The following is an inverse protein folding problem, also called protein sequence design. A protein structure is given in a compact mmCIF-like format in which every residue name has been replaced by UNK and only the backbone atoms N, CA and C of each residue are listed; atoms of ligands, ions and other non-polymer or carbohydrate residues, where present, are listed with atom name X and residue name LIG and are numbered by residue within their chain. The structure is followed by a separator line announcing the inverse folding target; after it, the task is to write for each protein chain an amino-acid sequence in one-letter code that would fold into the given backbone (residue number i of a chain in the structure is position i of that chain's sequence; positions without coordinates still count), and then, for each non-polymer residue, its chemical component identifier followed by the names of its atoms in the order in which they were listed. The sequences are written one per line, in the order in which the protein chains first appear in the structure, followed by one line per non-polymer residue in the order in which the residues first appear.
data_IF_157000431448
#
_entry.id   IF_157000431448
#
_cell.length_a   1.000
_cell.length_b   1.000
_cell.length_c   1.000
_cell.angle_alpha   90.00
_cell.angle_beta   90.00
_cell.angle_gamma   90.00
#
_symmetry.space_group_name_H-M   'P 1'
#
loop_
_entity.id
_entity.type
_entity.pdbx_description
1 polymer ?
#
# COMPACT_ATOMS: atom_id res chain seq x y z
N UNK A 1 14.91 30.20 4.09
CA UNK A 1 14.01 29.73 5.03
C UNK A 1 12.55 29.32 4.71
N UNK A 2 12.52 28.05 5.29
CA UNK A 2 11.26 28.01 3.87
C UNK A 2 10.21 27.83 4.94
N UNK A 3 9.16 28.04 4.78
CA UNK A 3 7.61 28.49 5.12
C UNK A 3 6.93 27.37 5.54
N UNK A 4 6.10 27.87 7.03
CA UNK A 4 5.27 26.59 7.89
C UNK A 4 4.91 25.43 7.21
N UNK A 5 4.34 26.10 5.89
CA UNK A 5 3.67 25.18 5.33
C UNK A 5 4.18 24.36 4.01
N UNK A 6 5.46 24.83 3.62
CA UNK A 6 6.75 23.26 3.13
C UNK A 6 7.52 22.75 4.19
N UNK A 7 7.04 23.25 5.53
CA UNK A 7 7.27 21.87 6.52
C UNK A 7 6.68 21.00 6.55
N UNK A 8 4.80 21.64 6.73
CA UNK A 8 3.95 20.62 6.98
C UNK A 8 3.64 19.75 5.40
N UNK A 9 3.98 20.34 4.54
CA UNK A 9 4.03 19.83 3.19
C UNK A 9 5.12 18.18 3.25
N UNK A 10 6.15 18.66 3.72
CA UNK A 10 7.20 17.47 3.66
C UNK A 10 7.07 16.45 4.59
N UNK A 11 6.43 16.98 5.92
CA UNK A 11 6.10 16.10 6.73
C UNK A 11 4.95 15.00 6.16
N UNK A 12 4.22 15.58 5.63
CA UNK A 12 2.81 14.74 5.21
C UNK A 12 3.37 13.41 3.73
N UNK A 13 4.59 14.31 3.04
CA UNK A 13 5.41 13.50 2.42
C UNK A 13 5.47 12.29 2.95
N UNK A 14 6.51 11.93 3.86
CA UNK A 14 7.17 11.34 4.61
C UNK A 14 5.93 10.30 5.69
N UNK A 15 4.89 11.15 5.55
CA UNK A 15 3.52 10.38 6.17
C UNK A 15 3.14 9.34 4.86
N UNK A 16 2.98 10.11 4.10
CA UNK A 16 2.80 9.38 2.52
C UNK A 16 3.68 7.76 1.96
N UNK A 17 4.80 8.43 1.89
CA UNK A 17 5.77 7.27 2.02
C UNK A 17 5.78 6.48 2.84
N UNK A 18 6.06 6.56 4.03
CA UNK A 18 5.47 5.81 4.95
C UNK A 18 4.97 4.47 4.96
N UNK A 19 3.80 5.53 5.02
CA UNK A 19 2.49 4.12 4.45
C UNK A 19 2.38 3.63 3.44
N UNK A 20 2.76 3.71 2.19
CA UNK A 20 2.72 3.22 1.10
C UNK A 20 4.12 1.93 1.44
N UNK A 21 5.31 2.26 2.00
CA UNK A 21 6.29 1.52 2.23
C UNK A 21 5.79 0.36 2.86
N UNK A 22 4.85 0.55 4.39
CA UNK A 22 4.23 -0.11 5.09
C UNK A 22 3.24 -0.72 4.54
N UNK A 23 2.23 -0.64 3.29
CA UNK A 23 1.58 -1.57 2.72
C UNK A 23 2.43 -2.44 2.09
N UNK A 24 3.62 -2.05 0.80
CA UNK A 24 4.79 -3.31 0.11
C UNK A 24 4.82 -3.77 0.79
N UNK A 25 5.17 -3.22 1.91
CA UNK A 25 5.65 -4.64 2.92
C UNK A 25 5.08 -5.55 3.44
N UNK A 26 3.44 -5.10 4.00
CA UNK A 26 2.64 -6.40 3.86
C UNK A 26 2.20 -6.89 3.00
N UNK A 27 2.03 -6.16 1.78
CA UNK A 27 1.46 -6.98 0.50
C UNK A 27 2.38 -8.05 -0.06
N UNK A 28 4.11 -7.93 0.16
CA UNK A 28 4.86 -8.62 -0.23
C UNK A 28 5.00 -9.45 0.47
N UNK A 29 5.61 -9.33 1.62
CA UNK A 29 6.02 -10.02 2.94
C UNK A 29 5.16 -10.97 3.33
N UNK A 30 4.05 -10.24 3.38
CA UNK A 30 3.16 -11.06 4.83
C UNK A 30 1.94 -11.54 3.61
N UNK A 31 1.89 -11.33 2.59
CA UNK A 31 0.61 -11.71 1.58
C UNK A 31 1.11 -12.72 0.53
N UNK A 32 2.15 -12.24 0.12
CA UNK A 32 3.40 -13.27 -1.13
C UNK A 32 3.83 -14.02 -0.93
N UNK A 33 5.29 -13.95 0.12
CA UNK A 33 6.18 -14.20 0.39
C UNK A 33 5.93 -15.52 1.52
N UNK A 34 5.21 -15.00 3.07
CA UNK A 34 5.11 -15.59 3.96
C UNK A 34 3.84 -16.32 3.62
N UNK A 35 2.97 -15.96 2.99
CA UNK A 35 1.41 -16.29 2.88
C UNK A 35 0.77 -16.44 3.77
N UNK A 36 1.07 -15.47 5.26
CA UNK A 36 0.35 -15.67 6.42
C UNK A 36 -0.98 -15.24 6.75
N UNK A 37 -1.65 -14.32 5.60
CA UNK A 37 -2.77 -13.47 5.37
C UNK A 37 -2.58 -13.06 4.12
N UNK A 38 -4.49 -13.45 3.68
CA UNK A 38 -4.74 -12.75 2.50
C UNK A 38 -5.96 -11.98 2.49
N UNK A 39 -5.93 -10.97 1.59
CA UNK A 39 -6.98 -9.94 1.72
C UNK A 39 -8.41 -10.43 2.01
N UNK A 40 -8.98 -11.60 1.65
CA UNK A 40 -9.98 -12.09 1.38
C UNK A 40 -10.01 -13.15 2.75
N UNK A 41 -9.13 -13.34 3.32
CA UNK A 41 -9.08 -14.37 4.80
C UNK A 41 -10.63 -14.37 5.13
N UNK A 42 -11.24 -15.52 5.57
CA UNK A 42 -12.83 -15.84 6.04
C UNK A 42 -13.97 -15.53 5.41
N UNK A 43 -13.43 -14.99 3.92
CA UNK A 43 -14.83 -14.90 3.15
C UNK A 43 -15.09 -16.54 2.32
N UNK A 44 -15.74 -17.31 2.62
CA UNK A 44 -16.11 -18.86 3.16
C UNK A 44 -17.32 -18.32 1.23
N UNK A 45 -16.98 -17.64 0.34
CA UNK A 45 -17.74 -17.40 -0.86
C UNK A 45 -16.54 -17.52 -1.93
N UNK A 46 -17.38 -18.42 -2.88
CA UNK A 46 -17.05 -18.63 -4.05
C UNK A 46 -17.31 -17.31 -5.26
N UNK A 47 -16.59 -16.89 -5.56
CA UNK A 47 -15.03 -16.91 -5.99
C UNK A 47 -13.79 -16.41 -5.31
N UNK A 48 -14.23 -15.95 -4.62
CA UNK A 48 -13.33 -15.11 -3.08
C UNK A 48 -11.71 -16.05 -2.89
N UNK A 49 -12.18 -17.27 -3.00
CA UNK A 49 -10.86 -18.61 -2.38
C UNK A 49 -10.10 -18.65 -3.86
N UNK A 50 -10.82 -18.64 -4.94
CA UNK A 50 -9.82 -18.57 -5.92
C UNK A 50 -8.68 -17.79 -6.10
N UNK A 51 -7.46 -18.63 -6.05
CA UNK A 51 -6.00 -17.58 -6.07
C UNK A 51 -6.00 -16.78 -7.06
N UNK A 52 -6.29 -16.92 -8.24
CA UNK A 52 -6.73 -15.92 -8.89
C UNK A 52 -6.93 -14.07 -8.66
N UNK A 53 -8.57 -14.58 -8.05
CA UNK A 53 -8.95 -13.17 -7.21
C UNK A 53 -7.91 -12.72 -6.25
N UNK A 54 -7.41 -13.74 -5.42
CA UNK A 54 -6.73 -13.67 -4.05
C UNK A 54 -5.43 -12.31 -4.91
N UNK A 55 -4.70 -13.07 -6.08
CA UNK A 55 -3.59 -12.45 -6.77
C UNK A 55 -3.85 -11.10 -7.00
N UNK A 56 -5.26 -10.74 -8.12
CA UNK A 56 -5.61 -9.74 -8.17
C UNK A 56 -5.81 -8.68 -7.29
N UNK A 57 -6.46 -9.37 -6.21
CA UNK A 57 -6.77 -8.39 -5.17
C UNK A 57 -5.60 -7.95 -4.36
N UNK A 58 -4.62 -8.98 -4.34
CA UNK A 58 -2.94 -8.37 -3.95
C UNK A 58 -2.58 -7.15 -4.93
N UNK A 59 -2.73 -7.21 -6.04
CA UNK A 59 -1.79 -6.65 -7.15
C UNK A 59 -2.68 -5.14 -7.07
N UNK A 60 -4.17 -5.13 -7.03
CA UNK A 60 -5.05 -3.77 -6.99
C UNK A 60 -4.85 -3.01 -5.83
N UNK A 61 -3.99 -3.67 -4.57
CA UNK A 61 -3.84 -3.02 -3.08
C UNK A 61 -2.60 -2.56 -3.25
N UNK A 62 -1.54 -3.10 -4.09
CA UNK A 62 0.27 -2.32 -4.58
C UNK A 62 -0.33 -1.15 -5.46
N UNK A 63 -1.65 -1.52 -6.22
CA UNK A 63 -1.52 -0.16 -7.26
C UNK A 63 -1.53 0.67 -6.66
N UNK A 64 -2.52 0.25 -5.71
CA UNK A 64 -3.32 1.47 -4.89
C UNK A 64 -2.09 2.56 -4.00
N UNK A 65 -1.07 1.51 -3.09
CA UNK A 65 0.13 1.64 -2.55
C UNK A 65 1.36 2.43 -3.56
N UNK A 66 1.31 2.19 -4.98
CA UNK A 66 2.14 2.92 -5.69
C UNK A 66 1.43 4.52 -5.82
N UNK A 67 -0.18 4.47 -6.02
CA UNK A 67 -0.54 6.04 -6.18
C UNK A 67 -0.67 7.04 -5.01
N UNK A 68 -0.71 6.49 -3.83
CA UNK A 68 -0.32 6.86 -2.85
C UNK A 68 1.56 7.40 -2.25
N UNK A 69 2.69 6.51 -2.74
CA UNK A 69 3.82 6.67 -2.90
C UNK A 69 4.01 7.88 -4.31
N UNK A 70 3.41 7.80 -4.65
CA UNK A 70 3.62 9.02 -6.42
C UNK A 70 2.95 10.04 -5.26
N UNK A 71 1.76 10.24 -5.03
CA UNK A 71 1.55 11.57 -4.07
C UNK A 71 2.45 12.16 -3.54
N UNK A 72 3.35 10.84 -2.54
CA UNK A 72 3.97 11.48 -1.54
C UNK A 72 5.22 11.65 -2.09
N UNK A 73 5.59 11.50 -3.01
CA UNK A 73 7.11 12.19 -3.89
C UNK A 73 6.79 13.23 -4.35
N UNK A 74 5.64 13.23 -5.31
CA UNK A 74 5.06 14.48 -5.80
C UNK A 74 5.34 15.64 -4.76
N UNK A 75 4.39 15.24 -3.49
CA UNK A 75 4.77 16.41 -2.20
C UNK A 75 5.91 16.65 -1.59
N UNK A 76 6.94 15.89 -1.60
CA UNK A 76 8.33 15.63 -1.33
C UNK A 76 9.15 16.73 -1.86
N UNK A 77 8.69 16.79 -3.51
CA UNK A 77 9.59 17.40 -4.26
C UNK A 77 8.96 19.06 -4.72
#
# INVERSE_FOLDING_TARGET
MGTTAEAIGRTWAGYLLGFALGGFFDGILLHQILQWHHLLLGVDAEPLQDIRVQILADGLFHLLMYGIALVGLWALW
#
